data_IF_073408127373
#
_entry.id   IF_073408127373
#
_cell.length_a   1.000
_cell.length_b   1.000
_cell.length_c   1.000
_cell.angle_alpha   90.00
_cell.angle_beta   90.00
_cell.angle_gamma   90.00
#
_symmetry.space_group_name_H-M   'P 1'
#
loop_
_entity.id
_entity.type
_entity.pdbx_description
1 polymer ?
#
# COMPACT_ATOMS: atom_id res chain seq x y z
N UNK A 1 -15.35 0.24 -11.39
CA UNK A 1 -15.10 0.82 -10.15
C UNK A 1 -14.09 1.76 -10.60
N UNK A 2 -13.31 2.88 -10.46
CA UNK A 2 -12.48 3.44 -10.29
C UNK A 2 -11.76 3.66 -9.02
N UNK A 3 -10.30 3.30 -9.22
CA UNK A 3 -9.83 3.20 -7.98
C UNK A 3 -9.47 4.76 -7.15
N UNK A 4 -8.98 5.58 -8.82
CA UNK A 4 -8.50 7.10 -8.57
C UNK A 4 -9.26 7.64 -9.44
N UNK A 5 -9.20 9.14 -9.54
CA UNK A 5 -9.45 10.00 -10.76
C UNK A 5 -8.68 10.10 -11.58
N UNK A 6 -9.28 9.67 -12.52
CA UNK A 6 -8.70 9.72 -14.29
C UNK A 6 -7.77 10.78 -14.15
N UNK A 7 -7.75 12.07 -13.89
CA UNK A 7 -6.92 12.94 -13.50
C UNK A 7 -5.62 13.02 -12.39
N UNK A 8 -5.27 12.16 -11.30
CA UNK A 8 -4.76 12.39 -10.62
C UNK A 8 -3.18 12.72 -10.97
N UNK A 9 -2.64 11.80 -12.07
CA UNK A 9 -1.43 12.45 -12.13
C UNK A 9 -1.11 13.51 -12.64
N UNK A 10 -2.26 13.90 -13.58
CA UNK A 10 -2.02 15.99 -14.31
C UNK A 10 -1.66 16.41 -12.89
N UNK A 11 -2.35 16.51 -12.01
CA UNK A 11 -2.67 17.32 -9.97
C UNK A 11 -1.10 17.21 -9.93
N UNK A 12 0.21 16.59 -10.35
CA UNK A 12 0.98 16.41 -9.86
C UNK A 12 2.35 16.77 -10.96
N UNK A 13 1.79 17.23 -12.28
CA UNK A 13 2.49 16.95 -13.58
C UNK A 13 3.18 15.69 -13.88
N UNK A 14 2.00 15.24 -13.96
CA UNK A 14 1.82 13.95 -14.64
C UNK A 14 2.78 12.36 -14.14
N UNK A 15 3.39 11.60 -15.43
CA UNK A 15 3.72 10.20 -14.98
C UNK A 15 5.05 10.77 -14.42
N UNK A 16 6.01 11.51 -14.65
CA UNK A 16 7.40 11.41 -13.94
C UNK A 16 7.06 11.95 -12.43
N UNK A 17 6.46 12.57 -12.22
CA UNK A 17 6.04 12.93 -10.72
C UNK A 17 5.65 12.00 -10.05
N UNK A 18 4.64 11.43 -10.49
CA UNK A 18 4.10 10.12 -9.68
C UNK A 18 5.35 9.06 -9.57
N UNK A 19 5.93 8.84 -10.51
CA UNK A 19 7.79 7.73 -10.84
C UNK A 19 8.21 8.56 -9.94
N UNK A 20 8.67 9.42 -9.37
CA UNK A 20 9.73 9.91 -8.43
C UNK A 20 9.23 9.76 -6.93
N UNK A 21 7.52 10.01 -6.73
CA UNK A 21 7.31 9.87 -5.51
C UNK A 21 7.32 8.67 -4.96
N UNK A 22 6.82 7.60 -5.84
CA UNK A 22 6.75 5.92 -6.11
C UNK A 22 8.27 5.75 -5.60
N UNK A 23 9.14 5.77 -6.25
CA UNK A 23 10.51 5.78 -5.98
C UNK A 23 10.66 6.24 -4.51
N UNK A 24 10.36 7.52 -3.83
CA UNK A 24 11.30 7.58 -3.03
C UNK A 24 10.28 6.55 -1.48
N UNK A 25 8.54 6.64 -1.95
CA UNK A 25 8.07 5.52 -1.36
C UNK A 25 8.40 4.04 -1.12
N UNK A 26 9.61 3.31 -2.00
CA UNK A 26 9.95 2.09 -2.17
C UNK A 26 11.67 2.19 -1.14
N UNK A 27 12.14 3.26 -1.31
CA UNK A 27 13.46 3.78 -0.59
C UNK A 27 12.96 3.62 1.19
N UNK A 28 12.25 4.46 1.08
CA UNK A 28 11.64 4.28 2.96
C UNK A 28 11.11 3.07 3.09
N UNK A 29 10.47 1.98 2.17
CA UNK A 29 10.11 0.91 2.54
C UNK A 29 11.31 -0.12 2.59
N UNK A 30 12.14 0.01 1.79
CA UNK A 30 13.43 -0.98 1.83
C UNK A 30 14.27 -0.22 3.71
N UNK A 31 14.12 0.62 3.74
CA UNK A 31 14.97 1.44 5.35
C UNK A 31 14.26 1.23 6.09
N UNK A 32 12.99 0.75 6.04
CA UNK A 32 11.73 0.50 7.50
C UNK A 32 12.08 -0.86 7.87
N UNK A 33 12.42 -1.37 8.70
CA UNK A 33 12.37 -2.73 9.15
C UNK A 33 11.57 -4.25 9.07
N UNK A 34 10.06 -3.42 8.99
CA UNK A 34 9.20 -3.83 9.34
C UNK A 34 8.52 -4.25 7.44
N UNK A 35 8.59 -3.16 6.89
CA UNK A 35 8.32 -3.70 5.66
C UNK A 35 9.48 -4.10 5.02
N UNK A 36 11.23 -3.45 5.23
CA UNK A 36 11.93 -4.05 4.01
C UNK A 36 12.49 -5.44 4.20
N UNK A 37 11.98 -6.37 4.96
CA UNK A 37 11.74 -7.98 4.96
C UNK A 37 11.10 -8.54 3.90
N UNK A 38 10.05 -7.43 3.16
CA UNK A 38 9.13 -7.81 2.47
C UNK A 38 9.85 -8.17 0.89
N UNK A 39 11.18 -7.83 0.85
CA UNK A 39 11.58 -7.31 -0.36
C UNK A 39 12.97 -7.78 -0.37
N UNK A 40 13.19 -9.24 -1.34
CA UNK A 40 14.75 -9.90 -1.48
C UNK A 40 15.73 -8.89 -2.24
N UNK A 41 15.25 -8.65 -3.40
CA UNK A 41 16.19 -8.07 -3.86
C UNK A 41 15.95 -6.41 -4.18
N UNK A 42 16.15 -5.67 -3.44
CA UNK A 42 16.11 -4.06 -3.39
C UNK A 42 16.62 -3.05 -4.44
N UNK A 43 17.27 -3.72 -5.32
CA UNK A 43 17.80 -3.05 -6.65
C UNK A 43 16.74 -3.07 -7.41
N UNK A 44 15.89 -4.12 -7.64
CA UNK A 44 15.09 -4.11 -8.37
C UNK A 44 13.79 -3.06 -8.41
N UNK A 45 13.70 -2.19 -9.60
CA UNK A 45 13.23 -1.29 -9.88
C UNK A 45 11.24 -1.32 -9.52
N UNK A 46 11.33 -1.84 -8.51
CA UNK A 46 9.92 -1.99 -7.77
C UNK A 46 9.11 -0.44 -8.25
N UNK A 47 9.32 0.37 -8.01
CA UNK A 47 8.35 1.47 -7.97
C UNK A 47 8.04 1.69 -10.04
N UNK A 48 8.84 0.94 -10.72
CA UNK A 48 8.41 0.95 -12.08
C UNK A 48 7.04 0.15 -11.89
N UNK A 49 7.14 -1.26 -11.41
CA UNK A 49 5.98 -2.05 -10.98
C UNK A 49 4.80 -1.58 -10.55
N UNK A 50 5.19 -0.75 -9.84
CA UNK A 50 3.79 -0.16 -8.83
C UNK A 50 3.25 0.72 -10.07
N UNK A 51 4.31 1.71 -10.43
CA UNK A 51 3.82 2.51 -11.73
C UNK A 51 2.85 2.27 -12.71
N UNK A 52 3.68 1.12 -13.01
CA UNK A 52 2.71 0.38 -14.15
C UNK A 52 1.45 0.18 -13.80
N UNK A 53 1.40 -0.37 -12.95
CA UNK A 53 0.30 -0.60 -12.35
C UNK A 53 -0.93 0.42 -11.71
N UNK A 54 -0.56 1.29 -11.14
CA UNK A 54 -1.37 2.55 -11.29
C UNK A 54 -1.76 3.42 -12.17
N UNK A 55 -0.49 3.42 -13.52
CA UNK A 55 -1.18 4.12 -14.67
C UNK A 55 -2.52 3.11 -15.45
N UNK A 56 -2.27 2.12 -15.35
CA UNK A 56 -3.06 0.65 -16.29
C UNK A 56 -4.88 1.44 -15.01
N UNK A 57 -4.43 1.46 -13.68
CA UNK A 57 -5.61 1.84 -12.68
C UNK A 57 -6.40 2.98 -12.73
N UNK A 58 -5.46 3.99 -13.62
CA UNK A 58 -6.11 5.03 -14.33
C UNK A 58 -6.56 5.67 -15.62
N UNK A 59 -6.32 4.09 -16.10
CA UNK A 59 -6.66 4.25 -17.61
C UNK A 59 -5.61 4.71 -18.58
N UNK A 60 -4.45 4.98 -18.01
CA UNK A 60 -3.56 5.74 -18.74
C UNK A 60 -2.76 4.94 -19.70
N UNK A 61 -2.82 3.55 -19.30
CA UNK A 61 -1.95 2.39 -20.37
C UNK A 61 -2.61 0.76 -20.28
N UNK A 62 -2.15 0.11 -20.81
CA UNK A 62 -3.11 -1.62 -20.34
C UNK A 62 -1.38 -2.12 -20.11
N UNK A 63 -0.43 -1.77 -19.93
CA UNK A 63 1.09 -2.71 -19.75
C UNK A 63 0.88 -3.83 -18.39
N UNK A 64 0.21 -3.37 -17.48
CA UNK A 64 0.10 -4.34 -16.58
C UNK A 64 -1.12 -5.37 -17.19
N UNK A 65 -2.23 -4.96 -17.75
CA UNK A 65 -3.15 -5.97 -18.39
C UNK A 65 -2.39 -7.08 -18.95
N UNK A 66 -1.30 -6.57 -19.80
CA UNK A 66 -0.73 -7.50 -20.96
C UNK A 66 0.79 -7.86 -19.73
N UNK A 67 0.96 -8.23 -19.01
CA UNK A 67 1.78 -8.58 -18.26
C UNK A 67 1.36 -9.58 -17.18
N UNK A 68 0.01 -10.01 -17.32
CA UNK A 68 -0.76 -10.61 -16.91
C UNK A 68 -1.68 -10.00 -15.15
N UNK A 69 -1.69 -9.20 -15.24
CA UNK A 69 -2.37 -8.38 -14.20
C UNK A 69 -2.85 -8.48 -13.12
N UNK A 70 -3.79 -8.99 -12.32
CA UNK A 70 -3.69 -9.12 -11.23
C UNK A 70 -3.30 -10.49 -10.59
N UNK A 71 -2.67 -11.54 -11.78
CA UNK A 71 -2.43 -13.18 -11.44
C UNK A 71 -0.75 -12.56 -10.86
N UNK A 72 -0.16 -11.66 -11.94
CA UNK A 72 1.23 -11.15 -11.53
C UNK A 72 1.20 -10.83 -10.23
N UNK A 73 0.33 -9.90 -9.97
CA UNK A 73 0.48 -9.06 -9.01
C UNK A 73 0.29 -10.37 -7.61
N UNK A 74 -0.69 -10.63 -7.36
CA UNK A 74 -0.69 -11.94 -6.44
C UNK A 74 0.51 -12.82 -6.27
N UNK A 75 1.25 -13.49 -7.44
CA UNK A 75 2.46 -14.14 -7.15
C UNK A 75 3.44 -13.54 -6.83
N UNK A 76 3.62 -12.17 -7.03
CA UNK A 76 4.73 -11.27 -6.50
C UNK A 76 4.51 -10.75 -4.56
N UNK A 77 2.97 -10.45 -4.24
CA UNK A 77 2.81 -10.80 -2.95
C UNK A 77 2.94 -12.11 -2.44
N UNK A 78 2.34 -13.42 -2.60
CA UNK A 78 3.32 -14.13 -2.20
C UNK A 78 4.49 -14.24 -2.10
N UNK A 79 5.20 -14.28 -3.10
CA UNK A 79 6.41 -14.13 -2.91
C UNK A 79 7.38 -13.35 -1.45
N UNK A 80 6.38 -11.98 -1.52
CA UNK A 80 6.53 -11.26 -0.21
C UNK A 80 6.06 -12.07 0.87
N UNK A 81 5.02 -12.55 0.92
CA UNK A 81 4.70 -13.41 2.15
C UNK A 81 5.71 -14.48 2.22
N UNK A 82 6.09 -15.23 1.81
CA UNK A 82 7.10 -16.05 1.97
C UNK A 82 9.03 -15.42 1.76
N UNK A 83 9.08 -14.36 2.34
CA UNK A 83 10.05 -14.01 2.39
C UNK A 83 11.02 -14.48 3.59
N UNK A 84 11.87 -15.14 3.45
CA UNK A 84 12.83 -15.67 4.42
C UNK A 84 13.33 -14.93 5.32
N UNK A 85 13.60 -13.07 4.95
CA UNK A 85 14.04 -11.85 5.88
C UNK A 85 12.84 -11.71 7.14
N UNK A 86 11.63 -11.96 6.77
CA UNK A 86 10.64 -12.20 7.62
C UNK A 86 11.05 -12.76 9.35
N UNK A 87 12.03 -13.92 8.91
CA UNK A 87 11.95 -15.03 10.34
C UNK A 87 12.99 -13.64 11.19
N UNK A 88 13.73 -12.92 10.70
CA UNK A 88 14.43 -12.16 11.45
C UNK A 88 14.56 -10.89 11.91
N UNK A 89 13.08 -10.32 11.14
CA UNK A 89 12.24 -9.18 10.78
C UNK A 89 11.70 -9.26 12.66
N UNK A 90 11.24 -7.93 12.92
CA UNK A 90 10.59 -7.58 14.11
C UNK A 90 9.19 -8.20 13.86
N UNK A 91 8.62 -8.41 15.25
CA UNK A 91 7.43 -9.51 15.61
C UNK A 91 6.24 -8.59 14.95
N UNK A 92 5.95 -7.83 14.20
CA UNK A 92 5.15 -6.78 13.67
C UNK A 92 5.59 -7.21 12.12
N UNK A 93 6.61 -7.75 11.53
CA UNK A 93 6.49 -8.51 10.11
C UNK A 93 6.29 -9.63 10.03
N UNK A 94 5.38 -10.27 11.12
CA UNK A 94 4.57 -11.34 11.17
C UNK A 94 5.05 -12.73 10.70
N UNK A 95 4.54 -13.83 10.77
CA UNK A 95 5.62 -15.24 10.20
C UNK A 95 5.45 -15.40 9.07
N UNK A 96 6.78 -16.09 8.65
CA UNK A 96 7.14 -16.22 7.72
C UNK A 96 5.65 -17.13 6.48
N UNK A 97 5.08 -17.26 5.34
CA UNK A 97 4.43 -17.27 4.73
C UNK A 97 3.11 -17.46 4.80
N UNK A 98 2.70 -16.27 6.60
CA UNK A 98 1.42 -15.58 6.45
C UNK A 98 0.79 -14.72 5.63
N UNK A 99 -0.27 -14.14 5.79
CA UNK A 99 -0.92 -12.94 5.06
C UNK A 99 -0.11 -11.40 6.03
N UNK A 100 -0.04 -10.71 5.06
CA UNK A 100 0.41 -9.39 5.83
C UNK A 100 0.11 -9.13 7.30
N UNK A 101 0.79 -8.13 7.85
CA UNK A 101 -0.31 -8.04 8.99
C UNK A 101 -0.74 -6.42 9.01
N UNK A 102 -1.61 -6.40 9.95
CA UNK A 102 -1.66 -4.80 10.33
C UNK A 102 -0.87 -3.72 10.78
N UNK A 103 0.19 -4.07 11.01
CA UNK A 103 1.37 -3.27 11.14
C UNK A 103 2.05 -3.16 9.61
N UNK A 104 1.95 -3.88 9.13
CA UNK A 104 2.89 -3.75 7.63
C UNK A 104 1.90 -2.94 7.18
N UNK A 105 0.46 -3.20 6.98
CA UNK A 105 -0.56 -2.43 6.23
C UNK A 105 -0.06 -0.94 6.42
N UNK A 106 -0.18 -0.50 7.73
CA UNK A 106 0.11 0.69 8.25
C UNK A 106 1.29 0.99 7.89
N UNK A 107 2.41 0.42 8.40
CA UNK A 107 3.84 1.07 7.59
C UNK A 107 3.67 1.43 6.18
N UNK A 108 3.20 0.30 5.36
CA UNK A 108 3.33 0.64 4.19
C UNK A 108 2.44 2.05 3.76
N UNK A 109 1.07 2.54 3.81
CA UNK A 109 0.33 3.43 3.89
C UNK A 109 0.85 4.58 4.48
N UNK A 110 2.06 4.89 5.58
CA UNK A 110 2.39 5.85 5.98
C UNK A 110 4.12 6.04 5.49
N UNK A 111 4.51 5.00 4.91
CA UNK A 111 5.34 5.51 3.40
C UNK A 111 5.04 6.04 2.52
N UNK A 112 3.95 5.80 2.18
CA UNK A 112 3.37 6.55 0.86
C UNK A 112 3.02 7.90 1.15
N UNK A 113 2.67 8.10 2.36
CA UNK A 113 2.09 9.73 2.68
C UNK A 113 3.60 10.25 3.21
N UNK A 114 4.79 10.32 3.73
CA UNK A 114 5.64 10.67 3.82
C UNK A 114 6.40 10.67 2.73
N UNK A 115 6.73 10.09 1.46
CA UNK A 115 6.71 10.75 0.10
C UNK A 115 6.42 11.72 -0.59
N UNK A 116 4.91 11.66 -0.13
CA UNK A 116 4.01 12.89 -0.95
C UNK A 116 4.83 13.98 0.21
N UNK A 117 4.97 13.70 1.61
CA UNK A 117 4.73 15.24 2.57
C UNK A 117 6.71 15.80 1.53
N UNK A 118 7.69 14.79 1.61
CA UNK A 118 8.83 15.29 1.00
C UNK A 118 8.99 15.75 -0.06
N UNK A 119 8.12 15.30 -1.19
CA UNK A 119 8.37 16.37 -2.34
C UNK A 119 7.02 17.37 -2.39
N UNK A 120 6.78 17.89 -1.00
CA UNK A 120 5.66 18.81 -0.92
C UNK A 120 4.00 18.79 -1.70
N UNK A 121 3.53 17.79 -2.07
CA UNK A 121 2.45 17.36 -3.59
C UNK A 121 1.55 18.09 -2.83
N UNK A 122 0.54 18.89 -3.90
CA UNK A 122 -0.72 19.36 -3.07
C UNK A 122 -1.50 18.16 -2.28
N UNK A 123 -2.65 19.00 -1.94
CA UNK A 123 -3.58 18.11 -0.87
C UNK A 123 -4.44 17.70 -2.25
N UNK A 124 -4.75 18.14 -2.87
CA UNK A 124 -6.11 17.47 -4.06
C UNK A 124 -5.12 16.26 -4.97
N UNK A 125 -3.66 15.86 -4.87
CA UNK A 125 -3.58 15.18 -4.76
C UNK A 125 -2.99 13.64 -3.81
N UNK A 126 -2.56 14.05 -3.10
CA UNK A 126 -2.61 13.00 -1.76
C UNK A 126 -3.84 12.48 -1.36
N UNK A 127 -4.85 13.01 -1.40
CA UNK A 127 -6.20 12.62 -0.91
C UNK A 127 -6.73 11.91 -1.56
N UNK A 128 -7.03 12.06 -2.33
CA UNK A 128 -7.44 10.91 -3.72
C UNK A 128 -6.55 9.71 -3.58
N UNK A 129 -5.27 9.63 -3.83
CA UNK A 129 -4.30 9.08 -4.15
C UNK A 129 -4.56 8.17 -2.41
N UNK A 130 -4.01 8.77 -1.70
CA UNK A 130 -3.84 7.92 -0.16
C UNK A 130 -5.11 6.92 -0.07
N UNK A 131 -6.96 7.86 -0.37
CA UNK A 131 -8.18 7.10 -0.17
C UNK A 131 -8.01 5.93 -1.37
N UNK A 132 -7.12 6.15 -2.47
CA UNK A 132 -7.18 4.81 -3.61
C UNK A 132 -6.92 3.81 -3.03
N UNK A 133 -5.34 3.92 -2.67
CA UNK A 133 -4.35 3.31 -1.84
C UNK A 133 -5.09 2.36 -0.55
N UNK A 134 -5.97 2.87 0.22
CA UNK A 134 -6.67 2.51 1.28
C UNK A 134 -7.68 1.43 0.67
N UNK A 135 -8.45 2.22 -0.21
CA UNK A 135 -9.40 1.00 -0.69
C UNK A 135 -9.02 0.01 -1.82
N UNK A 136 -8.47 0.03 -2.32
CA UNK A 136 -7.14 -0.92 -2.67
C UNK A 136 -6.61 -2.25 -1.81
N UNK A 137 -6.15 -1.97 -0.62
CA UNK A 137 -5.93 -2.29 0.16
C UNK A 137 -6.87 -3.43 0.97
N UNK A 138 -7.86 -2.93 1.24
CA UNK A 138 -8.45 -3.65 1.62
C UNK A 138 -8.76 -5.09 0.93
N UNK A 139 -8.19 -5.29 -0.52
CA UNK A 139 -7.95 -6.52 -0.85
C UNK A 139 -6.86 -7.50 -0.91
N UNK A 140 -6.43 -7.12 0.40
CA UNK A 140 -4.92 -7.48 0.99
C UNK A 140 -5.34 -8.46 2.06
N UNK A 141 -6.40 -8.01 3.34
CA UNK A 141 -7.41 -8.52 4.49
C UNK A 141 -7.65 -10.04 4.28
N UNK A 142 -8.28 -10.61 5.35
CA UNK A 142 -8.02 -10.56 6.68
C UNK A 142 -6.43 -10.16 6.99
N UNK A 143 -5.87 -8.72 7.35
CA UNK A 143 -4.42 -8.70 8.14
C UNK A 143 -4.38 -9.49 8.89
N UNK A 144 -3.10 -9.90 9.39
CA UNK A 144 -2.64 -10.99 10.49
C UNK A 144 -2.31 -10.30 11.74
N UNK A 145 -2.50 -10.43 12.92
CA UNK A 145 -1.80 -10.27 14.03
C UNK A 145 -0.10 -10.15 13.96
N UNK A 146 0.69 -9.79 14.35
CA UNK A 146 1.95 -9.48 14.96
C UNK A 146 2.21 -11.07 15.42
N UNK A 147 3.66 -11.26 15.57
CA UNK A 147 3.76 -12.28 16.30
C UNK A 147 3.77 -12.16 17.87
N UNK A 148 3.52 -13.47 18.58
CA UNK A 148 3.31 -12.78 19.62
C UNK A 148 4.57 -12.67 20.83
N UNK A 149 5.95 -12.68 20.28
CA UNK A 149 6.97 -12.94 20.76
C UNK A 149 7.71 -12.05 19.71
N UNK A 150 8.56 -11.42 21.10
CA UNK A 150 9.86 -10.51 20.08
C UNK A 150 11.09 -11.71 19.91
N UNK A 151 11.83 -11.14 18.84
CA UNK A 151 13.06 -11.13 18.22
C UNK A 151 12.47 -12.30 17.06
N UNK A 152 13.15 -12.98 16.49
CA UNK A 152 12.97 -14.13 15.43
C UNK A 152 12.26 -15.23 15.52
N UNK A 153 11.58 -15.51 14.63
CA UNK A 153 10.66 -16.45 14.36
C UNK A 153 11.00 -18.41 14.82
N UNK A 154 10.52 -18.75 16.09
CA UNK A 154 11.10 -20.08 16.62
C UNK A 154 10.20 -20.75 16.15
N UNK A 155 10.32 -21.79 15.76
CA UNK A 155 8.94 -22.70 14.86
C UNK A 155 8.28 -22.48 13.72
N UNK A 156 7.30 -22.94 13.70
CA UNK A 156 6.47 -22.94 12.79
C UNK A 156 5.49 -21.64 13.02
N UNK A 157 4.89 -20.85 11.44
CA UNK A 157 3.56 -20.08 11.34
C UNK A 157 2.09 -20.72 12.24
N UNK A 158 1.50 -20.36 13.12
CA UNK A 158 0.38 -20.63 13.53
C UNK A 158 -0.68 -21.57 12.29
N UNK A 159 -0.92 -22.55 12.26
CA UNK A 159 -1.96 -22.85 11.16
C UNK A 159 -2.95 -21.71 10.51
N UNK A 160 -3.89 -21.51 11.64
CA UNK A 160 -4.80 -20.42 11.90
C UNK A 160 -4.43 -19.04 10.90
N UNK A 161 -2.94 -18.82 11.04
CA UNK A 161 -2.62 -17.54 10.03
C UNK A 161 -2.22 -17.91 8.68
N UNK A 162 -2.39 -19.24 8.35
CA UNK A 162 -1.95 -19.60 7.34
C UNK A 162 -3.29 -20.07 6.79
N UNK A 163 -4.52 -19.20 6.51
CA UNK A 163 -5.76 -19.07 5.31
C UNK A 163 -5.83 -18.65 3.96
N UNK A 164 -6.01 -19.55 3.00
CA UNK A 164 -6.60 -19.14 1.97
C UNK A 164 -7.47 -18.47 1.68
N UNK A 165 -8.18 -17.00 1.22
CA UNK A 165 -9.22 -17.08 1.32
C UNK A 165 -10.07 -17.63 0.41
N UNK A 166 -11.12 -17.37 0.61
CA UNK A 166 -12.48 -17.86 -0.10
C UNK A 166 -13.14 -16.62 -0.76
N UNK A 167 -12.95 -16.66 -2.14
CA UNK A 167 -13.53 -15.52 -3.24
C UNK A 167 -14.94 -14.67 -2.42
N UNK A 168 -15.47 -16.03 -1.90
CA UNK A 168 -16.94 -14.23 -1.17
C UNK A 168 -16.07 -13.87 -0.34
N UNK A 169 -15.24 -13.60 0.11
CA UNK A 169 -14.85 -12.90 1.58
C UNK A 169 -14.37 -11.37 1.31
N UNK A 170 -14.03 -11.30 0.05
CA UNK A 170 -13.18 -10.19 -0.73
C UNK A 170 -14.32 -9.11 -1.02
N UNK A 171 -14.85 -8.33 0.19
CA UNK A 171 -15.57 -7.11 0.13
C UNK A 171 -14.47 -6.04 0.42
N UNK A 172 -14.35 -5.24 -1.01
CA UNK A 172 -14.08 -4.22 -0.76
C UNK A 172 -14.90 -3.39 0.10
N UNK A 173 -14.39 -2.96 1.17
CA UNK A 173 -15.00 -1.82 2.17
C UNK A 173 -14.51 -0.57 1.45
N UNK A 174 -15.67 0.04 1.12
CA UNK A 174 -16.11 1.75 1.05
C UNK A 174 -15.44 2.70 1.64
N UNK A 175 -15.44 2.22 3.12
CA UNK A 175 -15.48 2.99 4.15
C UNK A 175 -13.34 2.84 4.81
N UNK A 176 -12.69 3.80 4.28
CA UNK A 176 -11.71 3.76 4.66
C UNK A 176 -11.42 3.32 6.49
N UNK A 177 -10.27 2.14 6.43
CA UNK A 177 -9.56 2.15 6.99
C UNK A 177 -9.59 3.18 8.30
N UNK A 178 -10.29 2.72 9.94
CA UNK A 178 -9.51 4.16 10.90
C UNK A 178 -8.50 3.10 11.21
N UNK A 179 -7.14 3.84 10.52
CA UNK A 179 -5.71 3.42 11.06
C UNK A 179 -5.18 4.70 12.20
N UNK A 180 -5.27 4.46 13.46
CA UNK A 180 -4.75 4.95 14.56
C UNK A 180 -3.28 5.96 14.21
N UNK A 181 -3.16 7.03 14.26
CA UNK A 181 -2.61 8.29 14.41
C UNK A 181 -2.49 8.75 12.45
N UNK A 182 -3.51 8.35 11.79
CA UNK A 182 -3.86 8.53 10.53
C UNK A 182 -4.83 9.33 9.89
N UNK A 183 -6.26 9.23 11.18
CA UNK A 183 -6.97 10.10 10.60
C UNK A 183 -7.22 11.24 10.24
N UNK A 184 -7.31 11.81 8.73
CA UNK A 184 -6.94 12.51 8.49
C UNK A 184 -8.39 13.71 8.74
N UNK A 185 -8.12 15.00 9.61
CA UNK A 185 -9.29 15.85 10.05
C UNK A 185 -10.23 16.05 9.33
N UNK A 186 -11.35 16.08 9.70
CA UNK A 186 -12.99 15.98 8.68
C UNK A 186 -12.80 17.56 8.45
N UNK A 187 -12.70 17.63 7.33
CA UNK A 187 -13.15 19.41 6.08
C UNK A 187 -13.86 19.89 7.23
N UNK A 188 -13.49 20.65 7.69
CA UNK A 188 -14.60 21.69 8.00
C UNK A 188 -15.02 22.26 6.78
N UNK A 189 -15.97 22.61 6.30
CA UNK A 189 -16.54 23.65 5.19
C UNK A 189 -16.29 24.62 5.47
N UNK A 190 -15.39 25.30 4.67
CA UNK A 190 -15.25 26.65 5.20
C UNK A 190 -16.61 27.05 4.41
N UNK A 191 -17.31 27.92 5.17
CA UNK A 191 -18.62 28.26 4.95
C UNK A 191 -18.24 29.31 3.93
N UNK A 192 -19.02 29.14 2.38
CA UNK A 192 -18.61 30.16 1.91
C UNK A 192 -19.58 31.50 2.64
N UNK A 193 -18.36 32.91 2.48
CA UNK A 193 -18.12 34.08 2.56
C UNK A 193 -19.45 34.62 2.05
N UNK A 194 -20.24 35.23 2.70
CA UNK A 194 -22.19 35.41 1.51
C UNK A 194 -21.38 36.71 1.18
N UNK A 195 -21.43 36.85 -0.08
CA UNK A 195 -21.02 37.82 -1.15
C UNK A 195 -22.47 39.17 -0.62
N UNK A 196 -21.58 39.81 -0.52
CA UNK A 196 -22.55 41.37 0.14
C UNK A 196 -22.94 42.63 -1.08
N UNK A 197 -23.85 42.28 -1.57
CA UNK A 197 -24.81 42.93 -2.21
C UNK A 197 -24.62 44.35 -2.63
#
# INVERSE_FOLDING_TARGET
MHLFPADLADRVGGREAVLMVVKRFYELSFEDPILGCLYEDKEEPHYKMFCRWLFTALGLDDEMTKRGGTRMINTMHKKAQHCPHRATAPKEAGYVGAGFTQAQRNRWIRMQFRACEEFNLPREFVEPYIHGLCVFMAAYGPFTENRAEEGPQHGECPMKLFRNRTESEVKISHTAPHIPGFDLPSVKEETKCPMAH
#
